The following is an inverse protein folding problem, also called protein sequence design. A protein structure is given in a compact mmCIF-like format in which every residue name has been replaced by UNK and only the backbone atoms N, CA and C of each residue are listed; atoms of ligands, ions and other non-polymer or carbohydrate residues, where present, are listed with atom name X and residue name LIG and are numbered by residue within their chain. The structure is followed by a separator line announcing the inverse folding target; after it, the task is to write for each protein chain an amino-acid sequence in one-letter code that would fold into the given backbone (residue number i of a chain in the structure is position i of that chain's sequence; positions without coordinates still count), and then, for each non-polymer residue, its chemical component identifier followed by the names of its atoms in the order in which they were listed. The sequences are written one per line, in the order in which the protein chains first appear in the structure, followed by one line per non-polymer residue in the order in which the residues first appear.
data_IF_746475823583
#
_entry.id   IF_746475823583
#
_cell.length_a   1.000
_cell.length_b   1.000
_cell.length_c   1.000
_cell.angle_alpha   90.00
_cell.angle_beta   90.00
_cell.angle_gamma   90.00
#
_symmetry.space_group_name_H-M   'P 1'
#
loop_
_entity.id
_entity.type
_entity.pdbx_description
1 polymer ?
#
# COMPACT_ATOMS: atom_id res chain seq x y z
N UNK A 1 -7.20 23.87 12.38
CA UNK A 1 -7.20 23.98 10.53
C UNK A 1 -6.71 22.66 10.70
N UNK A 2 -7.49 21.86 9.52
CA UNK A 2 -6.62 20.12 8.97
C UNK A 2 -5.97 20.29 8.03
N UNK A 3 -4.74 19.97 7.45
CA UNK A 3 -3.92 20.31 6.72
C UNK A 3 -3.38 19.42 6.41
N UNK A 4 -2.50 18.68 5.07
CA UNK A 4 -1.53 17.98 4.36
C UNK A 4 0.10 19.21 4.87
N UNK A 5 0.79 18.73 5.23
CA UNK A 5 1.73 19.34 5.45
C UNK A 5 3.26 18.27 4.39
N UNK A 6 3.66 18.85 3.08
CA UNK A 6 4.54 18.29 2.73
C UNK A 6 6.40 18.29 3.20
N UNK A 7 6.56 17.50 3.76
CA UNK A 7 7.84 17.35 4.59
C UNK A 7 8.85 16.53 3.96
N UNK A 8 9.85 17.06 3.83
CA UNK A 8 11.01 16.95 2.77
C UNK A 8 11.78 15.64 3.93
N UNK A 9 12.03 14.73 3.44
CA UNK A 9 13.30 13.52 4.22
C UNK A 9 13.72 12.36 3.06
N UNK A 10 14.18 11.27 4.01
CA UNK A 10 14.88 10.28 2.35
C UNK A 10 14.01 9.40 2.18
N UNK A 11 12.46 9.15 2.34
CA UNK A 11 11.51 8.61 1.52
C UNK A 11 10.35 8.80 1.86
N UNK A 12 9.14 7.94 1.08
CA UNK A 12 8.14 8.15 0.84
C UNK A 12 6.95 7.95 1.85
N UNK A 13 6.30 8.62 2.59
CA UNK A 13 5.55 7.91 3.97
C UNK A 13 4.47 8.96 3.91
N UNK A 14 2.93 8.20 4.46
CA UNK A 14 1.94 8.82 5.11
C UNK A 14 1.46 8.29 6.02
N UNK A 15 1.41 8.46 7.02
CA UNK A 15 0.10 8.39 7.74
C UNK A 15 -1.43 8.17 7.20
N UNK A 16 -2.35 6.81 7.15
CA UNK A 16 -3.64 6.43 6.90
C UNK A 16 -4.27 6.99 7.43
N UNK A 17 -5.23 7.66 6.87
CA UNK A 17 -6.25 8.43 7.31
C UNK A 17 -5.86 9.73 7.50
N UNK A 18 -7.10 10.54 8.17
CA UNK A 18 -7.12 11.42 8.35
C UNK A 18 -6.74 11.43 10.33
N UNK A 19 -5.44 12.30 10.35
CA UNK A 19 -5.08 11.91 11.73
C UNK A 19 -5.24 13.39 12.94
N UNK A 20 -5.86 14.68 12.29
CA UNK A 20 -5.95 15.54 12.86
C UNK A 20 -4.91 17.09 12.96
N UNK A 21 -5.09 18.08 12.88
CA UNK A 21 -4.40 19.12 13.02
C UNK A 21 -3.38 18.91 11.39
N UNK A 22 -2.14 19.27 11.80
CA UNK A 22 -1.37 19.05 10.46
C UNK A 22 -0.74 17.63 9.89
N UNK A 23 -0.69 17.32 9.17
CA UNK A 23 -0.33 15.83 9.25
C UNK A 23 0.98 16.02 7.53
N UNK A 24 1.68 15.06 8.26
CA UNK A 24 2.82 15.01 7.05
C UNK A 24 2.76 14.24 6.16
N UNK A 25 3.13 14.27 5.20
CA UNK A 25 3.45 13.64 3.83
C UNK A 25 5.02 13.55 3.56
N UNK A 26 5.70 12.52 3.56
CA UNK A 26 6.94 12.76 3.77
C UNK A 26 7.33 12.13 2.09
N UNK A 27 8.09 12.97 1.53
CA UNK A 27 9.05 12.81 0.29
C UNK A 27 10.22 13.11 0.61
N UNK A 28 11.61 12.41 -0.22
CA UNK A 28 12.74 12.46 -0.58
C UNK A 28 13.04 12.53 -2.14
N UNK A 29 14.11 12.45 -2.54
CA UNK A 29 14.79 13.05 -3.73
C UNK A 29 14.47 11.20 -4.83
N UNK A 30 14.36 10.46 -3.96
CA UNK A 30 14.23 8.98 -4.80
C UNK A 30 12.63 8.88 -5.12
N UNK A 31 11.50 9.74 -4.22
CA UNK A 31 10.36 9.38 -4.12
C UNK A 31 9.78 10.40 -6.31
N UNK A 32 9.29 9.59 -7.31
CA UNK A 32 8.83 10.14 -7.93
C UNK A 32 6.94 10.40 -7.86
N UNK A 33 7.01 10.70 -8.72
CA UNK A 33 4.99 11.33 -8.83
C UNK A 33 4.24 10.38 -8.36
N UNK A 34 4.25 8.99 -8.85
CA UNK A 34 3.64 7.67 -8.58
C UNK A 34 4.13 7.31 -7.19
N UNK A 35 5.10 7.38 -6.35
CA UNK A 35 5.06 7.46 -5.10
C UNK A 35 4.75 8.24 -4.33
N UNK A 36 4.61 9.67 -4.93
CA UNK A 36 3.68 10.91 -4.31
C UNK A 36 2.31 10.43 -4.01
N UNK A 37 1.74 9.76 -5.38
CA UNK A 37 0.25 9.62 -5.20
C UNK A 37 -0.30 8.58 -4.33
N UNK A 38 0.66 7.39 -4.06
CA UNK A 38 0.31 6.41 -3.57
C UNK A 38 0.23 7.12 -1.31
N UNK A 39 1.10 7.83 -1.45
CA UNK A 39 1.45 8.58 -0.20
C UNK A 39 -0.06 9.11 0.36
N UNK A 40 -0.36 10.06 -1.07
CA UNK A 40 -2.07 10.91 -0.86
C UNK A 40 -3.18 9.76 -0.58
N UNK A 41 -2.77 8.36 -1.22
CA UNK A 41 -4.17 7.92 -1.31
C UNK A 41 -4.00 7.24 0.56
N UNK A 42 -2.70 6.93 0.90
CA UNK A 42 -2.78 6.69 2.40
C UNK A 42 -3.49 7.64 3.40
N UNK A 43 -2.92 8.94 3.03
CA UNK A 43 -3.45 10.02 3.75
C UNK A 43 -5.16 10.33 3.32
N UNK A 44 -5.92 9.73 2.45
CA UNK A 44 -7.21 9.63 2.10
C UNK A 44 -7.72 8.96 2.92
N UNK A 45 -6.98 7.75 3.65
CA UNK A 45 -7.47 6.64 4.20
C UNK A 45 -7.23 5.35 3.71
N UNK A 46 -6.93 4.76 2.26
CA UNK A 46 -6.36 3.36 1.63
C UNK A 46 -5.35 2.69 2.14
N UNK A 47 -5.54 1.40 2.71
CA UNK A 47 -4.50 0.48 2.99
C UNK A 47 -3.66 -0.02 2.05
N UNK A 48 -2.81 -0.70 1.61
CA UNK A 48 -2.52 -1.64 0.72
C UNK A 48 -3.21 -2.62 0.01
N UNK A 49 -3.02 -2.91 -1.02
CA UNK A 49 -3.70 -3.51 -1.30
C UNK A 49 -4.07 -5.23 -1.12
N UNK A 50 -2.75 -5.71 -0.93
CA UNK A 50 -2.29 -7.10 -0.49
C UNK A 50 -2.78 -7.14 1.09
N UNK A 51 -3.22 -5.92 1.57
CA UNK A 51 -3.72 -6.09 2.86
C UNK A 51 -5.32 -6.02 3.13
N UNK A 52 -6.05 -6.05 1.63
CA UNK A 52 -7.53 -6.47 1.94
C UNK A 52 -7.84 -7.73 2.59
N UNK A 53 -9.41 -7.62 3.27
CA UNK A 53 -10.47 -8.51 3.85
C UNK A 53 -9.80 -9.90 2.35
N UNK A 54 -10.46 -10.10 1.52
CA UNK A 54 -10.67 -10.54 0.28
C UNK A 54 -9.10 -10.94 -0.19
N UNK A 55 -7.80 -10.53 0.09
CA UNK A 55 -6.22 -10.56 -0.44
C UNK A 55 -6.14 -12.34 -0.67
N UNK A 56 -6.78 -13.35 -0.13
CA UNK A 56 -6.25 -14.69 0.44
C UNK A 56 -6.48 -15.19 -0.91
N UNK A 57 -7.77 -14.76 -1.65
CA UNK A 57 -8.11 -15.24 -2.99
C UNK A 57 -7.48 -15.27 -3.90
N UNK A 58 -6.81 -13.97 -3.88
CA UNK A 58 -5.95 -13.13 -5.46
C UNK A 58 -4.69 -13.24 -5.33
N UNK A 59 -3.90 -13.68 -4.08
CA UNK A 59 -2.21 -13.93 -3.74
C UNK A 59 -1.98 -14.39 -2.40
N UNK A 60 -0.73 -14.86 -2.48
CA UNK A 60 -0.01 -15.84 -1.60
C UNK A 60 1.10 -14.60 -1.04
N UNK A 61 1.13 -14.85 0.21
CA UNK A 61 2.62 -13.96 1.15
C UNK A 61 3.09 -15.50 0.92
N UNK A 62 4.66 -15.27 0.50
CA UNK A 62 5.57 -16.48 0.64
C UNK A 62 6.30 -15.70 2.08
N UNK A 63 5.48 -16.11 3.03
CA UNK A 63 6.22 -15.96 4.53
C UNK A 63 7.72 -15.98 4.68
N UNK A 64 8.00 -17.22 4.48
CA UNK A 64 9.60 -17.39 4.28
C UNK A 64 10.63 -16.42 4.07
N UNK A 65 10.26 -15.75 2.85
CA UNK A 65 10.64 -14.65 2.45
C UNK A 65 10.50 -13.24 2.86
N UNK A 66 9.83 -12.89 3.85
CA UNK A 66 9.67 -11.86 4.20
C UNK A 66 10.48 -11.49 5.27
N UNK A 67 11.38 -10.18 5.26
CA UNK A 67 12.41 -9.76 6.35
C UNK A 67 11.79 -10.34 7.80
N UNK A 68 12.41 -10.41 8.40
CA UNK A 68 12.31 -10.90 9.87
C UNK A 68 11.82 -9.97 10.90
N UNK A 69 10.60 -9.47 11.23
CA UNK A 69 9.92 -8.12 11.93
C UNK A 69 9.31 -7.43 11.02
N UNK A 70 8.87 -7.82 9.68
CA UNK A 70 8.18 -7.13 9.21
C UNK A 70 6.67 -7.92 8.10
N UNK A 71 6.35 -8.91 9.00
CA UNK A 71 5.18 -9.64 8.76
C UNK A 71 3.82 -8.70 9.13
N UNK A 72 3.91 -7.81 9.89
CA UNK A 72 2.67 -6.79 9.89
C UNK A 72 2.48 -6.11 8.76
N UNK A 73 3.77 -6.36 7.70
CA UNK A 73 3.69 -5.57 6.52
C UNK A 73 2.75 -5.73 5.77
N UNK A 74 2.34 -7.15 5.59
CA UNK A 74 1.40 -7.77 5.01
C UNK A 74 0.55 -8.52 5.40
N UNK A 75 0.13 -8.47 6.77
CA UNK A 75 -1.23 -8.79 7.72
C UNK A 75 -2.38 -7.85 7.06
N UNK A 76 -3.42 -8.80 6.68
CA UNK A 76 -4.76 -7.99 6.31
C UNK A 76 -4.96 -6.70 7.49
N UNK A 77 -5.86 -6.18 6.84
CA UNK A 77 -6.30 -5.02 7.66
C UNK A 77 -7.92 -5.23 7.49
N UNK A 78 -8.28 -4.64 8.38
CA UNK A 78 -9.79 -4.30 8.82
C UNK A 78 -9.95 -3.16 7.60
N UNK A 79 -11.35 -3.26 7.01
CA UNK A 79 -11.90 -1.98 5.88
C UNK A 79 -13.02 -2.49 5.04
N UNK A 80 -13.37 -1.91 4.19
CA UNK A 80 -14.12 -2.44 3.47
C UNK A 80 -13.65 -2.18 1.67
N UNK A 81 -13.91 -3.24 0.92
CA UNK A 81 -13.35 -3.00 -0.41
C UNK A 81 -14.57 -2.22 -1.17
N UNK A 82 -15.27 -2.02 -0.69
CA UNK A 82 -16.15 -1.07 -1.40
C UNK A 82 -17.36 -1.55 -2.79
N UNK A 83 -17.06 -3.10 -2.90
CA UNK A 83 -17.46 -4.09 -3.64
C UNK A 83 -16.54 -3.63 -5.28
N UNK A 84 -15.37 -3.41 -4.99
CA UNK A 84 -14.43 -3.12 -6.07
C UNK A 84 -13.72 -4.89 -6.14
N UNK A 85 -13.19 -5.02 -7.18
CA UNK A 85 -12.33 -6.16 -7.66
C UNK A 85 -11.09 -5.53 -7.49
N UNK A 86 -10.67 -6.97 -6.37
CA UNK A 86 -8.77 -6.86 -6.45
C UNK A 86 -7.71 -6.38 -7.67
N UNK A 87 -7.38 -5.12 -7.50
CA UNK A 87 -6.85 -4.84 -8.40
C UNK A 87 -4.76 -4.64 -8.20
N UNK A 88 -4.16 -5.36 -9.29
CA UNK A 88 -2.62 -6.40 -8.99
C UNK A 88 -2.01 -5.23 -9.91
N UNK A 89 -2.44 -4.00 -10.30
CA UNK A 89 -2.10 -2.91 -11.02
C UNK A 89 -2.63 -1.78 -10.05
N UNK A 90 -2.53 -1.34 -8.86
CA UNK A 90 -2.91 -0.52 -8.30
C UNK A 90 -2.22 -0.01 -7.61
N UNK A 91 -1.92 1.38 -7.67
CA UNK A 91 -0.77 2.48 -6.97
C UNK A 91 -0.88 1.83 -5.66
N UNK A 92 -1.71 1.10 -4.64
CA UNK A 92 -1.51 0.37 -4.06
C UNK A 92 -1.15 -0.83 -3.46
N UNK A 93 -0.53 -1.54 -4.49
CA UNK A 93 -0.10 -2.75 -4.59
C UNK A 93 1.54 -2.51 -4.04
N UNK A 94 2.23 -3.77 -3.18
CA UNK A 94 3.21 -4.28 -3.38
C UNK A 94 3.68 -4.42 -4.57
N UNK A 95 4.93 -4.42 -5.04
CA UNK A 95 5.67 -5.09 -5.72
C UNK A 95 5.79 -7.14 -5.70
N UNK A 96 5.84 -7.41 -6.53
CA UNK A 96 5.65 -9.15 -6.65
C UNK A 96 6.81 -9.58 -5.75
N UNK A 97 8.13 -8.76 -5.70
CA UNK A 97 9.10 -9.67 -4.84
C UNK A 97 8.67 -10.60 -3.84
N UNK A 98 8.11 -10.61 -3.22
CA UNK A 98 7.34 -11.30 -1.69
C UNK A 98 6.00 -11.68 -1.77
N UNK A 99 5.39 -11.46 -3.07
CA UNK A 99 4.10 -11.91 -3.34
C UNK A 99 3.88 -12.53 -4.60
N UNK A 100 3.25 -14.14 -4.60
CA UNK A 100 2.56 -14.51 -5.77
C UNK A 100 1.09 -14.34 -5.95
N UNK A 101 1.35 -13.71 -7.06
CA UNK A 101 0.02 -13.76 -7.74
C UNK A 101 -0.53 -14.99 -7.72
N UNK A 102 -1.83 -15.47 -7.36
CA UNK A 102 -2.62 -16.74 -7.58
C UNK A 102 -3.10 -16.91 -8.99
N UNK A 103 -2.47 -18.60 -9.58
CA UNK A 103 -2.41 -19.08 -10.74
C UNK A 103 -3.68 -18.46 -11.56
N UNK A 104 -4.72 -17.73 -11.20
CA UNK A 104 -5.79 -18.03 -12.13
C UNK A 104 -5.63 -17.16 -13.49
N UNK A 105 -5.15 -16.39 -13.69
CA UNK A 105 -4.99 -15.86 -15.24
C UNK A 105 -3.39 -16.48 -15.87
N UNK A 106 -2.83 -15.94 -16.55
CA UNK A 106 -1.73 -16.42 -17.88
C UNK A 106 -1.64 -14.95 -18.43
N UNK A 107 0.06 -15.01 -18.46
CA UNK A 107 0.79 -13.74 -18.67
C UNK A 107 0.35 -13.38 -19.49
N UNK A 108 -0.35 -11.60 -19.65
CA UNK A 108 -0.29 -11.16 -20.90
C UNK A 108 0.19 -10.64 -21.49
N UNK A 109 1.03 -11.24 -22.34
CA UNK A 109 2.13 -10.57 -23.64
C UNK A 109 1.91 -9.21 -23.90
#
# INVERSE_FOLDING_TARGET
MNYIEFISGTGCASYVGFQGGAQSVYFGRACNVGNLCHELMHALGLHHEHTRPDRDQYVTIQWDNVVPGKENNFKVKKGDTQDLPYDYDSIMHYGTSVILLSSLFPLKS
#
